data_IF_580695857756
#
_entry.id   IF_580695857756
#
_cell.length_a   1.000
_cell.length_b   1.000
_cell.length_c   1.000
_cell.angle_alpha   90.00
_cell.angle_beta   90.00
_cell.angle_gamma   90.00
#
_symmetry.space_group_name_H-M   'P 1'
#
loop_
_entity.id
_entity.type
_entity.pdbx_description
1 polymer ?
#
# COMPACT_ATOMS: atom_id res chain seq x y z
N UNK A 1 19.72 21.64 -13.83
CA UNK A 1 19.44 21.66 -12.82
C UNK A 1 18.14 21.12 -12.02
N UNK A 2 17.95 20.05 -11.36
CA UNK A 2 16.46 19.76 -10.11
C UNK A 2 16.16 20.82 -9.64
N UNK A 3 15.15 21.21 -9.55
CA UNK A 3 15.09 22.07 -8.71
C UNK A 3 13.60 21.49 -8.04
N UNK A 4 12.60 21.48 -6.83
CA UNK A 4 11.70 21.30 -6.48
C UNK A 4 10.85 22.92 -6.28
N UNK A 5 9.08 23.06 -6.93
CA UNK A 5 8.44 24.15 -6.80
C UNK A 5 7.51 23.90 -5.66
N UNK A 6 7.54 24.51 -4.82
CA UNK A 6 6.36 24.64 -3.55
C UNK A 6 4.87 25.39 -4.27
N UNK A 7 4.11 24.73 -4.51
CA UNK A 7 2.54 24.91 -4.83
C UNK A 7 1.49 24.54 -3.97
N UNK A 8 1.35 24.19 -2.83
CA UNK A 8 0.86 24.56 -1.85
C UNK A 8 1.20 24.87 -0.56
N UNK A 9 0.23 25.97 0.00
CA UNK A 9 0.96 26.21 1.49
C UNK A 9 -0.49 25.94 2.18
N UNK A 10 -0.61 24.54 2.53
CA UNK A 10 -1.72 24.46 3.88
C UNK A 10 -1.22 23.16 4.95
N UNK A 11 -2.60 23.08 5.82
CA UNK A 11 -1.84 22.32 6.60
C UNK A 11 -2.32 20.76 6.41
N UNK A 12 -3.20 20.90 5.47
CA UNK A 12 -3.57 19.42 4.80
C UNK A 12 -2.37 18.52 4.62
N UNK A 13 -1.95 17.28 5.13
CA UNK A 13 -0.79 16.84 4.35
C UNK A 13 -1.16 15.93 3.26
N UNK A 14 -2.70 15.47 2.98
CA UNK A 14 -2.66 14.88 1.52
C UNK A 14 -2.72 15.71 0.06
N UNK A 15 -2.49 16.93 0.55
CA UNK A 15 -1.96 18.11 -0.78
C UNK A 15 -0.52 18.38 -0.44
N UNK A 16 0.21 17.73 0.07
CA UNK A 16 1.99 17.52 -0.09
C UNK A 16 2.23 17.36 -1.48
N UNK A 17 1.68 16.23 -2.00
CA UNK A 17 2.00 15.22 -3.29
C UNK A 17 1.46 16.44 -4.80
N UNK A 18 0.80 17.55 -4.44
CA UNK A 18 0.77 18.86 -5.84
C UNK A 18 1.95 19.83 -5.35
N UNK A 19 2.93 19.22 -4.47
CA UNK A 19 4.30 20.01 -4.81
C UNK A 19 5.18 19.32 -6.27
N UNK A 20 6.13 20.28 -7.17
CA UNK A 20 6.56 19.54 -8.50
C UNK A 20 7.93 19.44 -8.33
N UNK A 21 8.05 18.89 -8.97
CA UNK A 21 9.84 18.49 -9.82
C UNK A 21 10.19 18.48 -11.02
N UNK A 22 11.05 19.60 -11.22
CA UNK A 22 11.10 20.53 -12.60
C UNK A 22 12.69 20.53 -12.89
N UNK A 23 13.29 20.16 -14.05
CA UNK A 23 14.74 20.60 -14.57
C UNK A 23 15.00 21.61 -14.81
N UNK A 24 15.36 22.62 -14.35
CA UNK A 24 16.18 23.49 -15.36
C UNK A 24 17.22 23.38 -16.40
N UNK A 25 17.59 23.74 -17.42
CA UNK A 25 18.52 23.42 -18.63
C UNK A 25 18.69 24.68 -18.83
N UNK A 26 18.61 25.80 -18.51
CA UNK A 26 19.15 27.23 -19.12
C UNK A 26 18.56 28.44 -18.25
N UNK A 27 18.89 29.71 -17.77
CA UNK A 27 18.65 30.54 -17.69
C UNK A 27 19.53 32.12 -18.24
N UNK A 28 18.51 33.03 -18.05
CA UNK A 28 18.63 34.42 -18.61
C UNK A 28 18.59 35.42 -17.31
N UNK A 29 19.52 36.18 -17.38
CA UNK A 29 19.82 37.22 -16.30
C UNK A 29 19.71 38.65 -16.53
N UNK A 30 18.60 39.61 -16.32
CA UNK A 30 18.82 41.11 -16.91
C UNK A 30 18.52 41.94 -15.27
N UNK A 31 19.90 42.19 -15.30
CA UNK A 31 19.79 42.79 -13.93
C UNK A 31 19.62 41.96 -12.70
N UNK A 32 18.66 42.78 -12.11
CA UNK A 32 17.28 41.31 -11.36
C UNK A 32 16.25 40.81 -11.54
N UNK A 33 16.17 40.87 -12.95
CA UNK A 33 14.82 39.87 -13.35
C UNK A 33 15.75 38.31 -13.91
N UNK A 34 15.62 37.60 -13.24
CA UNK A 34 15.60 35.73 -13.59
C UNK A 34 15.05 35.23 -14.57
N UNK A 35 15.19 34.65 -15.19
CA UNK A 35 13.61 33.57 -16.66
C UNK A 35 15.33 32.74 -16.60
N UNK A 36 14.41 31.65 -15.70
CA UNK A 36 14.70 30.06 -15.59
C UNK A 36 14.58 29.28 -17.13
N UNK A 37 14.68 28.59 -17.70
CA UNK A 37 14.32 27.40 -18.90
C UNK A 37 14.24 26.60 -18.34
N UNK A 38 12.74 25.83 -18.24
CA UNK A 38 12.82 24.45 -17.46
C UNK A 38 11.56 23.86 -18.35
N UNK A 39 12.17 22.43 -17.96
CA UNK A 39 11.70 20.95 -18.48
C UNK A 39 10.65 20.40 -17.48
N UNK A 40 9.50 20.59 -17.84
CA UNK A 40 8.48 20.05 -17.05
C UNK A 40 7.74 19.03 -17.45
N UNK A 41 8.33 18.02 -16.92
CA UNK A 41 7.63 16.35 -16.78
C UNK A 41 6.29 16.30 -17.02
N UNK A 42 5.16 17.33 -16.37
CA UNK A 42 3.60 16.98 -16.89
C UNK A 42 3.20 17.84 -18.13
N UNK A 43 4.62 17.92 -18.67
CA UNK A 43 4.33 19.21 -19.89
C UNK A 43 4.96 18.47 -21.18
N UNK A 44 5.33 17.30 -21.48
CA UNK A 44 6.49 16.46 -21.95
C UNK A 44 6.68 16.99 -23.55
N UNK A 45 7.39 17.37 -24.39
CA UNK A 45 8.05 18.22 -25.53
C UNK A 45 8.20 19.65 -25.89
N UNK A 46 7.47 20.40 -24.51
CA UNK A 46 7.44 21.65 -24.43
C UNK A 46 8.91 22.08 -23.76
N UNK A 47 9.99 22.61 -24.54
CA UNK A 47 10.86 23.79 -23.82
C UNK A 47 11.12 25.12 -24.42
N UNK A 48 9.55 25.43 -23.66
CA UNK A 48 9.29 27.18 -23.54
C UNK A 48 8.42 27.62 -22.54
N UNK A 49 8.61 26.45 -21.45
CA UNK A 49 7.98 26.31 -19.89
C UNK A 49 9.02 27.45 -19.09
N UNK A 50 9.10 28.73 -18.52
CA UNK A 50 9.61 29.62 -17.86
C UNK A 50 9.22 29.63 -16.78
N UNK A 51 10.20 29.96 -15.28
CA UNK A 51 9.70 30.56 -14.21
C UNK A 51 10.37 31.78 -14.22
N UNK A 52 10.17 33.02 -13.54
CA UNK A 52 10.83 34.19 -14.02
C UNK A 52 10.34 34.72 -12.69
N UNK A 53 11.26 35.48 -11.88
CA UNK A 53 11.16 36.22 -10.75
C UNK A 53 12.04 37.51 -11.22
N UNK A 54 12.07 38.65 -9.94
CA UNK A 54 12.71 39.40 -9.64
C UNK A 54 13.28 39.73 -8.21
N UNK A 55 14.73 39.44 -8.32
CA UNK A 55 15.54 39.32 -6.79
C UNK A 55 15.69 40.76 -6.11
N UNK A 56 14.89 41.39 -6.39
CA UNK A 56 14.61 42.74 -5.81
C UNK A 56 13.69 42.77 -5.04
N UNK A 57 12.45 41.73 -5.03
CA UNK A 57 10.89 42.00 -4.77
C UNK A 57 10.97 40.95 -3.46
N UNK A 58 11.14 41.18 -2.07
CA UNK A 58 10.75 40.44 -0.94
C UNK A 58 9.75 40.19 -0.42
N UNK A 59 8.42 39.19 -0.06
CA UNK A 59 9.44 37.69 -0.95
C UNK A 59 9.00 38.04 -2.09
N UNK A 60 9.55 37.03 -3.11
CA UNK A 60 9.86 37.13 -5.02
C UNK A 60 8.35 37.06 -5.29
N UNK A 61 8.00 37.42 -6.45
CA UNK A 61 7.08 36.88 -7.21
C UNK A 61 7.52 35.88 -8.17
N UNK A 62 6.90 34.51 -8.33
CA UNK A 62 7.01 33.90 -9.54
C UNK A 62 6.16 33.61 -10.40
N UNK A 63 6.36 34.01 -11.72
CA UNK A 63 5.51 33.81 -12.69
C UNK A 63 5.84 32.81 -13.74
N UNK A 64 5.43 31.73 -13.53
CA UNK A 64 5.49 30.36 -14.42
C UNK A 64 4.26 30.63 -15.72
N UNK A 65 4.72 30.45 -16.78
CA UNK A 65 4.50 30.40 -18.47
C UNK A 65 3.19 29.15 -18.42
N UNK A 66 2.98 28.45 -17.51
CA UNK A 66 1.79 27.32 -17.47
C UNK A 66 1.43 27.41 -16.54
N UNK A 67 -0.26 27.33 -16.20
CA UNK A 67 -0.45 27.17 -15.03
C UNK A 67 -0.22 26.45 -14.29
N UNK A 68 0.41 26.72 -12.79
CA UNK A 68 0.99 25.65 -12.14
C UNK A 68 -0.06 24.82 -11.47
N UNK A 69 0.63 23.38 -11.05
CA UNK A 69 -0.46 22.83 -10.16
C UNK A 69 -0.63 23.12 -8.69
N UNK A 70 -1.60 22.32 -7.90
CA UNK A 70 -2.23 22.86 -6.42
C UNK A 70 -2.56 23.75 -6.35
N UNK A 71 -2.49 25.18 -5.50
CA UNK A 71 -3.26 26.52 -5.82
C UNK A 71 -2.92 27.02 -6.71
N UNK A 72 -2.23 27.42 -7.72
CA UNK A 72 -1.96 27.60 -8.55
C UNK A 72 -1.00 29.14 -8.49
N UNK A 73 -0.49 28.69 -7.46
CA UNK A 73 0.77 29.63 -7.38
C UNK A 73 2.13 28.85 -6.89
N UNK A 74 3.27 29.60 -7.66
CA UNK A 74 4.28 29.30 -6.99
C UNK A 74 5.26 30.08 -5.50
N UNK A 75 5.41 29.14 -4.84
CA UNK A 75 5.52 30.07 -3.76
C UNK A 75 7.02 30.39 -2.73
N UNK A 76 7.56 29.20 -3.22
CA UNK A 76 9.08 29.07 -3.56
C UNK A 76 10.44 27.54 -4.34
N UNK A 77 10.93 28.18 -4.45
CA UNK A 77 11.45 27.15 -4.98
C UNK A 77 13.24 26.48 -4.30
N UNK A 78 13.24 24.85 -4.39
CA UNK A 78 14.88 24.99 -3.95
C UNK A 78 15.36 24.05 -4.64
N UNK A 79 17.04 24.44 -4.73
CA UNK A 79 17.92 23.06 -5.51
C UNK A 79 17.76 21.71 -5.06
N UNK A 80 17.38 20.93 -5.91
CA UNK A 80 17.40 19.71 -5.03
C UNK A 80 18.53 19.25 -5.18
N UNK A 81 19.59 18.31 -4.06
CA UNK A 81 20.78 17.53 -4.99
C UNK A 81 20.37 16.19 -4.93
N UNK A 82 19.84 15.81 -6.77
CA UNK A 82 19.34 14.71 -7.04
C UNK A 82 20.82 14.31 -7.37
N UNK A 83 21.17 13.60 -7.09
CA UNK A 83 21.75 12.37 -7.59
C UNK A 83 21.56 11.22 -8.43
N UNK A 84 21.76 11.80 -9.92
CA UNK A 84 20.98 10.46 -10.71
C UNK A 84 21.44 8.94 -10.39
N UNK A 85 20.66 7.89 -10.12
CA UNK A 85 20.87 6.54 -9.92
C UNK A 85 20.72 6.15 -11.09
N UNK A 86 21.38 5.36 -11.65
CA UNK A 86 20.96 4.51 -12.85
C UNK A 86 19.54 3.54 -12.27
N UNK A 87 18.48 3.26 -12.67
CA UNK A 87 17.94 2.11 -11.99
C UNK A 87 18.31 0.63 -12.62
N UNK A 88 18.15 -0.31 -12.20
CA UNK A 88 18.20 -1.07 -12.30
C UNK A 88 17.88 -1.63 -14.27
N UNK A 89 19.09 -2.11 -14.47
CA UNK A 89 18.83 -2.44 -16.21
C UNK A 89 17.50 -3.15 -16.17
N UNK A 90 16.92 -2.91 -16.90
CA UNK A 90 15.61 -3.59 -17.46
C UNK A 90 15.57 -5.16 -17.01
N UNK A 91 16.75 -5.79 -17.38
CA UNK A 91 16.39 -7.33 -17.62
C UNK A 91 16.81 -7.81 -16.24
N UNK A 92 17.29 -6.87 -15.44
CA UNK A 92 17.37 -6.86 -13.86
C UNK A 92 15.76 -6.88 -13.21
N UNK A 93 14.61 -6.22 -13.61
CA UNK A 93 13.92 -6.04 -13.35
C UNK A 93 12.69 -7.22 -13.44
N UNK A 94 12.71 -8.18 -12.56
CA UNK A 94 11.94 -9.58 -13.14
C UNK A 94 10.11 -9.23 -14.01
N UNK A 95 9.53 -9.83 -14.43
CA UNK A 95 9.16 -9.51 -15.29
C UNK A 95 7.83 -9.10 -14.63
N UNK A 96 6.92 -8.02 -14.17
CA UNK A 96 5.88 -7.81 -13.59
C UNK A 96 4.91 -9.24 -13.98
N UNK A 97 4.54 -9.52 -12.89
CA UNK A 97 3.74 -10.55 -13.09
C UNK A 97 2.59 -10.24 -12.70
N UNK A 98 1.36 -10.26 -13.68
CA UNK A 98 0.44 -10.13 -13.61
C UNK A 98 -1.00 -11.54 -13.46
N UNK A 99 -0.79 -11.52 -11.84
CA UNK A 99 -1.42 -12.48 -11.24
C UNK A 99 -2.76 -12.34 -11.13
N UNK A 100 -3.24 -13.53 -11.94
CA UNK A 100 -4.77 -13.71 -11.62
C UNK A 100 -5.10 -13.27 -10.32
N UNK A 101 -6.43 -12.98 -10.57
CA UNK A 101 -7.11 -12.63 -9.01
C UNK A 101 -8.12 -13.92 -8.80
N UNK A 102 -7.33 -14.63 -7.46
CA UNK A 102 -8.60 -16.00 -7.44
C UNK A 102 -9.94 -15.25 -7.07
N UNK A 103 -10.82 -15.78 -7.02
CA UNK A 103 -12.12 -15.74 -6.50
C UNK A 103 -11.83 -15.60 -5.17
N UNK A 104 -12.49 -14.77 -4.18
CA UNK A 104 -12.12 -14.39 -2.96
C UNK A 104 -13.02 -15.46 -2.25
N UNK A 105 -14.22 -16.09 -2.75
CA UNK A 105 -14.84 -16.58 -2.04
C UNK A 105 -14.90 -18.00 -2.84
N UNK A 106 -13.87 -18.67 -3.22
CA UNK A 106 -13.66 -19.76 -3.31
C UNK A 106 -13.66 -20.86 -2.26
N UNK A 107 -14.04 -22.08 -1.88
CA UNK A 107 -14.00 -22.81 -1.06
C UNK A 107 -12.19 -23.13 -0.76
N UNK A 108 -12.17 -23.15 0.56
CA UNK A 108 -10.74 -23.36 1.16
C UNK A 108 -9.65 -22.17 1.01
N UNK A 109 -10.60 -20.88 0.39
CA UNK A 109 -9.20 -19.78 0.11
C UNK A 109 -9.49 -18.96 1.56
N UNK A 110 -7.94 -18.17 1.78
CA UNK A 110 -7.95 -17.17 2.71
C UNK A 110 -7.19 -16.17 2.84
N UNK A 111 -8.03 -15.48 2.78
CA UNK A 111 -7.90 -13.59 2.85
C UNK A 111 -7.00 -12.93 4.01
N UNK A 112 -6.39 -12.41 3.67
CA UNK A 112 -5.99 -11.29 5.04
C UNK A 112 -6.80 -10.67 5.07
N UNK A 113 -7.23 -10.50 6.67
CA UNK A 113 -7.89 -9.46 7.05
C UNK A 113 -7.67 -8.02 7.88
N UNK A 114 -7.64 -7.11 7.59
CA UNK A 114 -8.05 -6.11 8.86
C UNK A 114 -9.19 -5.62 9.38
N UNK A 115 -9.65 -5.74 10.57
CA UNK A 115 -10.38 -5.03 10.96
C UNK A 115 -10.70 -4.31 12.22
N UNK A 116 -10.99 -3.14 12.30
CA UNK A 116 -10.34 -2.01 13.34
C UNK A 116 -9.31 -2.41 13.93
N UNK A 117 -7.84 -2.30 13.52
CA UNK A 117 -6.97 -2.66 13.30
C UNK A 117 -6.52 -3.75 14.10
N UNK A 118 -7.00 -4.95 13.85
CA UNK A 118 -7.38 -6.30 14.31
C UNK A 118 -6.62 -7.31 12.74
N UNK A 119 -5.14 -7.84 12.84
CA UNK A 119 -5.16 -8.01 11.55
C UNK A 119 -5.44 -10.19 11.90
N UNK A 120 -5.81 -10.54 11.08
CA UNK A 120 -6.07 -12.09 10.65
C UNK A 120 -6.34 -12.58 9.59
N UNK A 121 -7.07 -14.26 9.70
CA UNK A 121 -7.77 -14.61 8.55
C UNK A 121 -9.08 -14.36 7.96
N UNK A 122 -9.42 -14.04 6.94
CA UNK A 122 -11.11 -14.75 7.12
C UNK A 122 -10.92 -15.78 5.89
N UNK A 123 -11.47 -17.03 6.72
CA UNK A 123 -11.01 -18.07 5.53
C UNK A 123 -12.43 -18.56 5.34
N UNK A 124 -12.93 -19.19 3.71
CA UNK A 124 -13.94 -19.37 3.48
C UNK A 124 -14.35 -20.90 3.31
N UNK A 125 -15.04 -21.55 4.22
CA UNK A 125 -14.43 -22.82 4.51
C UNK A 125 -15.75 -23.69 3.62
N UNK A 126 -16.82 -23.57 3.70
CA UNK A 126 -17.64 -24.17 2.31
C UNK A 126 -19.05 -23.01 2.04
N UNK A 127 -19.08 -23.73 0.37
CA UNK A 127 -20.10 -22.84 -0.42
C UNK A 127 -21.14 -23.19 -0.75
N UNK A 128 -22.51 -22.94 -0.39
CA UNK A 128 -23.69 -23.33 -0.68
C UNK A 128 -24.30 -21.91 -1.68
N UNK A 129 -24.07 -22.23 -3.02
CA UNK A 129 -24.88 -21.34 -3.83
C UNK A 129 -24.58 -19.97 -3.25
N UNK A 130 -24.94 -18.91 -3.36
CA UNK A 130 -24.56 -17.87 -2.86
C UNK A 130 -24.52 -17.55 -0.99
N UNK A 131 -24.82 -18.68 -0.40
CA UNK A 131 -24.52 -18.76 1.09
C UNK A 131 -22.57 -19.42 1.13
N UNK A 132 -22.11 -19.13 2.58
CA UNK A 132 -20.70 -19.48 2.63
C UNK A 132 -21.18 -19.60 4.27
N UNK A 133 -20.03 -20.63 4.84
CA UNK A 133 -19.58 -20.24 6.14
C UNK A 133 -18.00 -20.16 6.24
N UNK A 134 -17.16 -19.99 7.37
CA UNK A 134 -15.94 -20.38 7.34
C UNK A 134 -15.71 -19.44 8.65
N UNK A 135 -14.72 -18.52 9.07
CA UNK A 135 -14.10 -18.52 10.00
C UNK A 135 -13.24 -17.43 9.86
N UNK A 136 -13.01 -16.15 10.82
CA UNK A 136 -12.95 -15.06 10.96
C UNK A 136 -12.15 -14.99 12.01
N UNK A 137 -10.65 -14.35 12.07
CA UNK A 137 -9.76 -14.42 13.51
C UNK A 137 -9.86 -15.66 14.52
N UNK A 138 -10.48 -17.19 13.79
CA UNK A 138 -9.92 -18.19 14.18
C UNK A 138 -12.28 -18.52 15.08
N UNK A 139 -13.17 -17.81 14.66
CA UNK A 139 -14.77 -17.62 15.45
C UNK A 139 -15.33 -17.70 14.06
N UNK A 140 -15.85 -18.75 13.92
CA UNK A 140 -17.03 -18.71 12.84
C UNK A 140 -18.06 -17.84 12.34
N UNK A 141 -18.06 -17.99 11.51
CA UNK A 141 -18.93 -16.42 10.84
C UNK A 141 -19.65 -17.56 9.61
N UNK A 142 -20.87 -16.87 9.06
CA UNK A 142 -21.91 -17.44 8.63
C UNK A 142 -22.27 -15.91 7.50
N UNK A 143 -22.26 -16.01 6.04
CA UNK A 143 -22.77 -15.05 5.60
C UNK A 143 -23.24 -15.34 3.52
N UNK A 144 -23.68 -14.29 2.92
CA UNK A 144 -24.18 -14.45 2.00
C UNK A 144 -23.37 -13.42 0.92
N UNK A 145 -23.36 -14.04 -0.75
CA UNK A 145 -22.47 -13.20 -1.42
C UNK A 145 -23.59 -12.97 -2.54
N UNK A 146 -23.85 -11.58 -3.20
CA UNK A 146 -24.43 -11.04 -3.98
C UNK A 146 -23.94 -10.93 -5.02
N UNK A 147 -23.60 -11.28 -5.98
CA UNK A 147 -22.83 -11.67 -7.57
C UNK A 147 -23.30 -10.42 -8.32
N UNK A 148 -24.37 -9.95 -8.59
CA UNK A 148 -24.82 -9.04 -9.22
C UNK A 148 -24.73 -7.03 -8.30
N UNK A 149 -24.48 -7.29 -6.98
CA UNK A 149 -24.06 -6.14 -6.45
C UNK A 149 -22.34 -6.20 -6.39
N UNK A 150 -21.66 -7.34 -6.16
CA UNK A 150 -20.57 -7.45 -5.73
C UNK A 150 -20.52 -6.97 -4.01
N UNK A 151 -21.80 -7.28 -3.48
CA UNK A 151 -22.15 -7.46 -1.78
C UNK A 151 -21.51 -8.10 -1.05
N UNK A 152 -21.08 -8.79 -0.54
CA UNK A 152 -20.81 -9.74 0.73
C UNK A 152 -21.22 -8.83 1.93
N UNK A 153 -21.92 -9.88 2.68
CA UNK A 153 -22.61 -9.74 4.14
C UNK A 153 -21.97 -10.98 4.94
N UNK A 154 -21.54 -10.76 6.32
CA UNK A 154 -21.67 -12.16 7.20
C UNK A 154 -21.82 -11.73 8.45
N UNK A 155 -21.83 -12.63 9.29
CA UNK A 155 -22.06 -12.40 10.74
C UNK A 155 -20.51 -13.44 11.13
N UNK A 156 -20.01 -12.53 12.09
CA UNK A 156 -18.95 -13.59 13.45
C UNK A 156 -19.54 -13.70 14.88
N UNK A 157 -19.56 -14.76 14.62
CA UNK A 157 -19.82 -14.83 16.53
C UNK A 157 -18.95 -15.20 17.44
N UNK A 158 -19.14 -13.62 18.33
CA UNK A 158 -18.32 -14.11 19.41
C UNK A 158 -18.60 -14.56 20.70
N UNK A 159 -19.91 -15.26 21.09
CA UNK A 159 -20.40 -15.63 21.82
C UNK A 159 -22.25 -15.21 21.66
N UNK A 160 -22.42 -16.23 22.97
CA UNK A 160 -24.02 -16.80 23.22
C UNK A 160 -25.37 -15.08 23.21
N UNK A 161 -24.48 -14.01 23.26
CA UNK A 161 -25.23 -12.66 22.61
C UNK A 161 -24.23 -11.68 22.17
N UNK A 162 -23.18 -12.20 21.32
CA UNK A 162 -22.24 -10.92 20.72
C UNK A 162 -21.87 -11.10 19.53
N UNK A 163 -22.14 -10.91 18.64
CA UNK A 163 -21.67 -10.88 17.06
C UNK A 163 -21.29 -9.97 16.51
N UNK A 164 -21.23 -9.58 15.48
CA UNK A 164 -20.26 -8.55 14.47
C UNK A 164 -20.96 -9.08 13.27
N UNK A 165 -21.73 -7.89 12.85
CA UNK A 165 -22.29 -8.21 11.26
C UNK A 165 -21.31 -7.38 9.98
N UNK A 166 -20.82 -7.86 9.60
CA UNK A 166 -19.87 -7.40 8.09
C UNK A 166 -20.23 -7.06 7.07
N UNK A 167 -20.40 -5.81 6.33
CA UNK A 167 -20.67 -5.63 5.20
C UNK A 167 -19.56 -5.28 4.07
N UNK A 168 -19.55 -5.52 3.01
CA UNK A 168 -18.71 -4.99 2.09
C UNK A 168 -18.89 -5.26 0.82
N UNK A 169 -17.73 -4.69 -0.16
CA UNK A 169 -18.27 -4.99 -1.83
C UNK A 169 -16.54 -5.65 -2.42
N UNK A 170 -16.44 -6.58 -3.40
CA UNK A 170 -15.71 -6.59 -3.92
C UNK A 170 -15.35 -5.54 -5.06
N UNK A 171 -13.92 -5.28 -4.72
CA UNK A 171 -13.67 -3.68 -5.34
C UNK A 171 -13.15 -4.11 -6.58
N UNK A 172 -12.85 -2.84 -7.70
CA UNK A 172 -12.47 -2.84 -9.01
C UNK A 172 -11.41 -2.21 -9.25
N UNK A 173 -10.74 -2.35 -9.75
CA UNK A 173 -9.97 -1.51 -10.51
C UNK A 173 -10.20 -0.53 -11.02
N UNK A 174 -9.91 0.77 -10.71
CA UNK A 174 -10.64 2.05 -11.85
C UNK A 174 -9.69 2.34 -12.78
N UNK A 175 -8.49 1.61 -13.41
CA UNK A 175 -8.53 1.72 -14.72
C UNK A 175 -8.85 0.84 -15.52
N UNK A 176 -8.85 -0.29 -15.06
CA UNK A 176 -8.97 -1.57 -15.68
C UNK A 176 -10.62 -2.08 -15.44
N UNK A 177 -10.60 -2.08 -15.01
CA UNK A 177 -12.76 -2.16 -14.32
C UNK A 177 -12.08 -3.56 -14.07
N UNK A 178 -11.44 -4.50 -13.79
CA UNK A 178 -11.55 -6.17 -13.87
C UNK A 178 -11.43 -5.84 -11.92
N UNK A 179 -11.95 -7.53 -11.82
CA UNK A 179 -12.09 -7.40 -10.17
C UNK A 179 -10.93 -7.22 -9.60
N UNK A 180 -10.55 -7.16 -8.16
CA UNK A 180 -9.17 -7.19 -7.95
C UNK A 180 -8.98 -8.00 -6.54
N UNK A 181 -10.01 -8.96 -6.44
CA UNK A 181 -9.88 -10.44 -5.56
C UNK A 181 -10.17 -9.12 -4.40
N UNK A 182 -10.32 -7.92 -3.95
CA UNK A 182 -10.13 -7.30 -2.25
C UNK A 182 -11.85 -7.14 -1.89
N UNK A 183 -11.75 -7.10 -0.74
CA UNK A 183 -12.99 -7.00 -0.20
C UNK A 183 -12.46 -5.68 1.08
N UNK A 184 -13.27 -4.66 0.75
CA UNK A 184 -13.34 -3.28 1.66
C UNK A 184 -15.13 -3.27 2.22
N UNK A 185 -15.31 -2.48 3.62
CA UNK A 185 -16.72 -1.91 3.65
C UNK A 185 -16.44 -1.92 5.22
N UNK A 186 -17.27 -2.40 6.13
CA UNK A 186 -17.54 -2.04 7.49
C UNK A 186 -18.32 -3.02 8.55
N UNK A 187 -18.13 -3.16 9.54
CA UNK A 187 -18.93 -3.68 10.48
C UNK A 187 -19.31 -3.02 11.77
N UNK A 188 -20.14 -3.63 12.50
CA UNK A 188 -21.07 -3.30 13.64
C UNK A 188 -21.45 -4.28 14.51
N UNK A 189 -21.79 -3.97 15.77
CA UNK A 189 -21.39 -5.02 16.97
C UNK A 189 -23.08 -5.13 17.03
N UNK A 190 -23.14 -6.07 17.51
CA UNK A 190 -24.51 -6.73 18.17
C UNK A 190 -24.49 -7.40 19.07
N UNK A 191 -24.93 -7.27 20.42
CA UNK A 191 -25.07 -7.07 21.39
C UNK A 191 -26.63 -7.17 21.89
N UNK A 192 -27.11 -9.10 22.47
CA UNK A 192 -28.38 -9.17 22.58
C UNK A 192 -29.43 -9.01 21.91
N UNK A 193 -28.76 -8.67 20.09
CA UNK A 193 -29.83 -8.84 19.34
C UNK A 193 -30.00 -6.76 19.06
N UNK A 194 -29.39 -6.17 19.50
CA UNK A 194 -29.28 -4.43 19.22
C UNK A 194 -28.03 -4.14 18.27
N UNK A 195 -28.43 -3.62 17.75
CA UNK A 195 -26.59 -3.18 16.74
C UNK A 195 -26.55 -1.84 17.53
N UNK A 196 -24.95 -1.88 17.26
CA UNK A 196 -25.05 -0.69 18.17
C UNK A 196 -24.12 0.41 16.87
N UNK A 197 -24.66 1.58 17.43
CA UNK A 197 -24.42 2.75 16.40
C UNK A 197 -22.75 3.20 15.73
N UNK A 198 -21.79 2.33 16.49
CA UNK A 198 -20.57 2.55 16.05
C UNK A 198 -20.37 1.61 14.89
N UNK A 199 -19.74 1.97 13.79
CA UNK A 199 -19.32 1.10 12.79
C UNK A 199 -17.48 1.07 12.33
N UNK A 200 -17.18 0.36 11.97
CA UNK A 200 -15.84 0.33 11.84
C UNK A 200 -15.62 -0.53 10.79
N UNK A 201 -14.19 0.08 10.37
CA UNK A 201 -13.76 0.09 8.71
C UNK A 201 -12.98 -1.50 8.68
N UNK A 202 -13.24 -2.67 7.87
CA UNK A 202 -12.54 -3.32 7.42
C UNK A 202 -12.05 -3.40 5.54
N UNK A 203 -11.09 -4.29 5.64
CA UNK A 203 -10.33 -4.45 4.39
C UNK A 203 -10.13 -5.84 4.09
N UNK A 204 -10.23 -6.90 3.35
CA UNK A 204 -9.39 -8.10 3.18
C UNK A 204 -8.75 -8.10 1.75
N UNK A 205 -7.64 -9.22 1.63
CA UNK A 205 -7.06 -9.29 0.45
C UNK A 205 -6.43 -10.75 -0.05
N UNK A 206 -6.80 -11.51 -0.95
CA UNK A 206 -6.09 -12.98 -1.02
C UNK A 206 -4.20 -12.58 -0.73
N UNK A 207 -3.64 -11.90 -0.89
CA UNK A 207 -1.79 -11.47 -1.16
C UNK A 207 -2.00 -9.90 -0.39
N UNK A 208 -0.86 -9.62 -0.14
CA UNK A 208 -0.21 -8.63 -0.01
C UNK A 208 1.13 -8.65 -1.32
N UNK A 209 0.91 -7.36 -2.12
CA UNK A 209 2.56 -7.27 -3.19
C UNK A 209 3.51 -6.72 -2.31
N UNK A 210 4.61 -7.48 -2.46
CA UNK A 210 5.68 -7.26 -1.97
C UNK A 210 6.67 -6.43 -2.84
N UNK A 211 7.35 -5.36 -2.37
CA UNK A 211 8.56 -5.20 -3.00
C UNK A 211 9.89 -4.99 -2.07
N UNK A 212 10.52 -5.62 -1.66
CA UNK A 212 11.63 -5.69 -1.60
C UNK A 212 12.81 -5.76 -2.29
N UNK A 213 13.83 -4.73 -2.22
CA UNK A 213 14.71 -4.32 -3.03
C UNK A 213 14.82 -3.70 -4.30
N UNK A 214 13.92 -3.67 -5.04
CA UNK A 214 13.36 -3.42 -5.95
C UNK A 214 12.76 -4.91 -6.94
N UNK A 215 12.45 -5.97 -5.66
CA UNK A 215 11.84 -7.49 -6.48
C UNK A 215 10.71 -7.52 -6.10
N UNK A 216 9.97 -7.44 -6.67
CA UNK A 216 8.30 -7.93 -6.46
C UNK A 216 7.79 -9.51 -6.37
N UNK A 217 6.91 -9.78 -5.28
CA UNK A 217 6.40 -10.70 -5.16
C UNK A 217 4.82 -10.87 -4.59
N UNK A 218 4.46 -11.58 -4.15
CA UNK A 218 3.31 -11.75 -3.40
C UNK A 218 3.65 -12.34 -1.93
N UNK A 219 3.05 -11.83 -0.75
CA UNK A 219 2.86 -12.38 0.37
C UNK A 219 1.90 -12.90 0.72
N UNK A 220 1.52 -14.12 1.04
CA UNK A 220 0.51 -15.05 1.25
C UNK A 220 0.57 -15.12 2.81
N UNK A 221 -0.57 -15.73 3.45
CA UNK A 221 -0.53 -16.30 4.78
C UNK A 221 -1.83 -17.30 4.62
N UNK A 222 -0.72 -18.48 4.98
CA UNK A 222 -1.83 -19.78 5.27
C UNK A 222 -2.43 -19.88 6.50
N UNK A 223 -1.71 -19.45 7.78
CA UNK A 223 -2.21 -19.59 9.31
C UNK A 223 -1.51 -18.12 9.75
N UNK A 224 -2.94 -17.41 10.54
CA UNK A 224 -2.48 -16.50 11.45
C UNK A 224 -3.38 -16.66 12.71
N UNK A 225 -2.56 -17.45 13.80
CA UNK A 225 -3.21 -17.84 15.05
C UNK A 225 -3.20 -16.87 16.43
N UNK A 226 -4.04 -16.84 16.49
CA UNK A 226 -4.33 -16.08 18.05
C UNK A 226 -3.22 -15.78 19.17
N UNK A 227 -2.31 -16.75 18.92
CA UNK A 227 -0.94 -15.77 19.55
C UNK A 227 0.62 -15.15 18.65
N UNK A 228 -0.18 -15.11 17.39
CA UNK A 228 0.44 -14.34 16.91
C UNK A 228 1.15 -15.05 16.11
N UNK A 229 1.34 -16.36 15.72
CA UNK A 229 1.65 -17.33 15.07
C UNK A 229 1.59 -16.87 13.59
N UNK A 230 2.20 -16.79 12.58
CA UNK A 230 1.99 -16.92 11.43
C UNK A 230 2.68 -17.82 10.04
N UNK A 231 1.84 -18.45 9.41
CA UNK A 231 2.73 -18.84 8.23
C UNK A 231 2.21 -18.70 7.07
N UNK A 232 2.68 -18.51 6.03
CA UNK A 232 3.02 -18.08 4.36
C UNK A 232 3.75 -18.54 3.62
N UNK A 233 3.66 -17.77 2.41
CA UNK A 233 4.53 -18.11 1.29
C UNK A 233 4.76 -16.71 1.10
N UNK A 234 6.17 -16.39 0.34
CA UNK A 234 6.50 -15.12 -0.55
C UNK A 234 7.82 -15.76 -1.21
N UNK A 235 7.75 -15.37 -2.29
CA UNK A 235 8.92 -15.35 -3.39
C UNK A 235 9.15 -17.11 -3.66
N UNK A 236 8.01 -17.86 -3.39
CA UNK A 236 7.79 -19.01 -3.48
C UNK A 236 8.20 -20.13 -2.23
N UNK A 237 8.76 -19.21 -1.36
CA UNK A 237 9.25 -20.15 -0.08
C UNK A 237 8.87 -20.03 0.68
N UNK A 238 8.55 -20.90 1.61
CA UNK A 238 8.20 -20.78 2.62
C UNK A 238 8.26 -19.63 3.86
N UNK A 239 7.18 -19.02 4.65
CA UNK A 239 7.55 -17.97 5.60
C UNK A 239 6.95 -18.68 6.75
N UNK A 240 7.66 -18.59 7.72
CA UNK A 240 7.27 -18.91 9.51
C UNK A 240 7.54 -17.37 9.91
N UNK A 241 7.17 -17.29 10.91
CA UNK A 241 6.91 -15.72 11.86
C UNK A 241 5.85 -15.82 13.02
N UNK A 242 5.71 -14.25 13.35
CA UNK A 242 4.98 -14.14 14.16
C UNK A 242 4.20 -12.37 14.16
N UNK A 243 3.17 -12.18 14.11
CA UNK A 243 2.34 -10.57 14.33
C UNK A 243 2.38 -10.31 16.20
N UNK A 244 2.51 -9.26 16.28
CA UNK A 244 2.77 -8.51 17.60
C UNK A 244 1.49 -7.67 17.12
N UNK A 245 0.41 -8.07 17.98
CA UNK A 245 -0.91 -7.13 17.94
C UNK A 245 -0.64 -6.05 18.99
N UNK A 246 0.03 -5.73 19.27
CA UNK A 246 0.33 -4.65 20.45
C UNK A 246 1.25 -3.77 19.89
N UNK A 247 2.18 -4.17 19.09
CA UNK A 247 3.22 -3.54 18.56
C UNK A 247 3.03 -3.08 17.42
N UNK A 248 1.67 -3.88 16.87
CA UNK A 248 1.15 -4.04 15.18
C UNK A 248 2.27 -4.16 14.29
N UNK A 249 3.20 -5.14 14.88
CA UNK A 249 4.94 -5.42 14.11
C UNK A 249 4.69 -6.94 13.52
N UNK A 250 5.08 -7.70 12.46
CA UNK A 250 5.21 -8.77 11.73
C UNK A 250 6.69 -8.98 11.67
N UNK A 251 6.80 -10.05 11.94
CA UNK A 251 8.07 -10.38 11.80
C UNK A 251 8.05 -11.95 10.76
N UNK A 252 8.86 -11.91 10.02
CA UNK A 252 8.86 -13.00 9.30
C UNK A 252 10.00 -13.32 8.80
N UNK A 253 10.31 -15.19 8.39
CA UNK A 253 11.53 -15.60 8.22
C UNK A 253 11.18 -16.43 6.96
N UNK A 254 11.84 -16.08 5.90
CA UNK A 254 11.82 -17.12 4.77
C UNK A 254 12.74 -18.07 4.63
N UNK A 255 12.53 -19.05 4.49
CA UNK A 255 13.94 -20.26 4.30
C UNK A 255 13.45 -20.54 3.13
N UNK A 256 15.19 -20.58 2.12
CA UNK A 256 15.29 -20.99 0.79
C UNK A 256 15.33 -22.31 0.92
N UNK A 257 15.68 -22.77 -0.43
CA UNK A 257 15.73 -24.31 -0.38
C UNK A 257 17.53 -24.32 -0.49
N UNK A 258 18.20 -23.45 0.03
CA UNK A 258 19.38 -23.40 0.50
C UNK A 258 19.04 -23.26 2.03
N UNK A 259 19.73 -24.43 2.92
CA UNK A 259 19.48 -24.01 4.00
C UNK A 259 20.79 -23.42 5.10
N UNK A 260 21.83 -22.75 4.03
CA UNK A 260 22.32 -21.62 4.74
C UNK A 260 21.74 -20.34 4.43
N UNK A 261 21.30 -20.35 3.70
CA UNK A 261 20.20 -19.47 3.40
C UNK A 261 18.91 -18.62 3.68
N UNK A 262 18.46 -17.77 4.58
CA UNK A 262 17.32 -17.55 5.05
C UNK A 262 17.04 -15.82 5.20
N UNK A 263 16.26 -15.29 4.96
CA UNK A 263 15.63 -14.07 5.40
C UNK A 263 15.07 -13.42 6.46
N UNK A 264 15.11 -12.48 6.97
CA UNK A 264 14.31 -11.70 8.53
C UNK A 264 13.79 -10.66 7.74
N UNK A 265 12.57 -10.88 7.90
CA UNK A 265 11.79 -9.35 7.57
C UNK A 265 11.22 -8.99 8.31
N UNK A 266 11.01 -8.19 8.99
CA UNK A 266 10.34 -7.22 9.87
C UNK A 266 9.81 -6.05 9.49
N UNK A 267 8.18 -5.83 9.62
CA UNK A 267 7.57 -4.67 9.25
C UNK A 267 6.56 -4.28 10.49
N UNK A 268 6.44 -2.73 10.28
CA UNK A 268 5.06 -2.50 11.19
C UNK A 268 3.82 -2.01 10.30
N UNK A 269 2.86 -2.27 10.81
CA UNK A 269 1.30 -1.64 10.12
C UNK A 269 1.50 -0.07 10.10
N UNK A 270 1.23 0.42 8.96
CA UNK A 270 1.42 1.44 8.21
C UNK A 270 -0.19 2.19 8.05
N UNK A 271 -0.74 1.58 7.33
CA UNK A 271 -2.33 1.71 7.23
C UNK A 271 -2.76 0.99 6.43
N UNK A 272 -4.16 0.37 6.96
CA UNK A 272 -5.33 -0.93 6.27
C UNK A 272 -4.41 -2.35 6.28
N UNK A 273 -4.80 -2.89 4.83
CA UNK A 273 -3.11 -3.82 5.17
C UNK A 273 -1.88 -3.61 4.42
N UNK A 274 -1.47 -2.67 4.54
CA UNK A 274 0.01 -1.77 4.31
C UNK A 274 0.86 -2.28 5.45
N UNK A 275 1.76 -2.59 5.27
CA UNK A 275 3.22 -2.94 6.10
C UNK A 275 4.79 -1.91 5.43
N UNK A 276 5.12 -1.69 6.30
CA UNK A 276 6.74 -0.94 5.52
C UNK A 276 7.47 -1.78 6.86
N UNK A 277 8.86 -1.50 6.43
CA UNK A 277 10.19 -1.74 7.23
C UNK A 277 11.60 -2.66 6.59
N UNK A 278 12.15 -3.69 6.95
CA UNK A 278 13.73 -3.80 6.81
C UNK A 278 13.42 -5.05 7.08
N UNK A 279 14.15 -5.49 5.18
CA UNK A 279 14.77 -7.07 5.66
C UNK A 279 16.34 -7.68 6.04
N UNK A 280 16.97 -7.90 6.74
CA UNK A 280 18.15 -8.74 6.54
C UNK A 280 18.32 -10.71 6.05
N UNK A 281 19.28 -10.87 5.21
CA UNK A 281 19.74 -12.00 4.89
C UNK A 281 20.47 -12.58 6.06
N UNK A 282 20.61 -13.60 6.37
CA UNK A 282 20.95 -14.65 7.19
C UNK A 282 21.26 -15.60 6.37
N UNK A 283 22.88 -15.81 6.46
CA UNK A 283 23.71 -16.63 5.77
C UNK A 283 24.78 -17.71 7.03
N UNK A 284 24.15 -18.87 7.15
CA UNK A 284 24.80 -19.71 7.75
C UNK A 284 24.70 -19.75 9.22
N UNK A 285 23.51 -18.76 9.52
CA UNK A 285 22.90 -18.68 11.27
C UNK A 285 23.44 -17.45 11.34
N UNK A 286 24.33 -16.36 10.23
CA UNK A 286 24.59 -15.38 10.71
C UNK A 286 23.89 -13.78 10.24
N UNK A 287 23.29 -12.98 10.49
CA UNK A 287 22.61 -12.15 10.31
C UNK A 287 23.99 -10.78 9.57
N UNK A 288 23.81 -11.05 8.18
CA UNK A 288 24.40 -10.01 7.42
C UNK A 288 24.38 -8.41 7.75
N UNK A 289 25.28 -7.48 7.70
CA UNK A 289 24.99 -6.46 7.91
C UNK A 289 24.57 -5.29 7.66
N UNK A 290 24.05 -5.49 6.05
CA UNK A 290 23.58 -5.02 5.39
C UNK A 290 21.95 -5.07 5.54
N UNK A 291 21.47 -4.38 5.39
CA UNK A 291 19.60 -4.18 5.77
C UNK A 291 19.14 -3.12 4.43
N UNK A 292 17.65 -3.80 4.25
CA UNK A 292 17.30 -3.39 2.68
C UNK A 292 15.37 -3.23 2.84
N UNK A 293 15.36 -1.91 2.89
CA UNK A 293 13.70 -1.92 2.84
C UNK A 293 12.69 -2.51 2.03
N UNK A 294 11.79 -2.84 2.84
CA UNK A 294 10.52 -3.16 2.01
C UNK A 294 8.53 -2.77 1.79
N UNK A 295 8.43 -2.92 1.41
CA UNK A 295 6.88 -2.77 1.36
C UNK A 295 5.77 -3.64 0.99
N UNK A 296 4.85 -4.17 1.87
CA UNK A 296 3.76 -5.11 1.38
C UNK A 296 2.50 -4.14 1.65
N UNK A 297 1.72 -4.03 0.65
CA UNK A 297 0.41 -3.50 0.93
C UNK A 297 -0.75 -4.46 -0.45
N UNK A 298 -2.11 -3.78 -0.06
CA UNK A 298 -3.01 -4.67 -0.41
C UNK A 298 -3.52 -4.09 -2.07
N UNK A 299 -3.03 -2.58 -2.38
CA UNK A 299 -3.32 -1.93 -3.93
C UNK A 299 -1.82 -1.99 -4.64
N UNK A 300 -2.42 -1.65 -5.64
CA UNK A 300 -1.39 -0.73 -6.69
C UNK A 300 -0.95 -0.26 -6.36
#
# INVERSE_FOLDING_TARGET
WPIGLVQVNTDYPFKVGNNHQVLVYGFERNGRRVRLLIYDPNHPARDDITLDFDTSVTPPVFSYSVPPGGDGRIYSFFCHRYQQRQPPPADQIPPWVDFPFPNPLAEGTNDIIVANGWLGLLRIERVFGNRFNGTIYGQRMEGEWNAGTRAIRFTRFLGTDYEQLYTGVLEIDPATRNLTGRFSGSFQEIHGGVTGEASYDWRAAPRLLVDGNGWQTELRLHRLDGDGSVAGEMYGDAVNGRWDHAAQRLHLTRSSADRNYAQEWTARRTDGLSFAGDFQEVVRGVRQARQYRWMAFDRR
#
